data_IF_311123761734
#
_entry.id   IF_311123761734
#
_cell.length_a   1.000
_cell.length_b   1.000
_cell.length_c   1.000
_cell.angle_alpha   90.00
_cell.angle_beta   90.00
_cell.angle_gamma   90.00
#
_symmetry.space_group_name_H-M   'P 1'
#
loop_
_entity.id
_entity.type
_entity.pdbx_description
1 polymer ?
#
# COMPACT_ATOMS: atom_id res chain seq x y z
N UNK A 1 -18.04 -3.22 -8.83
CA UNK A 1 -16.71 -4.44 -9.25
C UNK A 1 -17.92 -5.79 -8.64
N UNK A 2 -18.63 -6.36 -9.05
CA UNK A 2 -20.17 -6.88 -8.41
C UNK A 2 -19.01 -8.56 -8.03
N UNK A 3 -17.80 -8.98 -8.52
CA UNK A 3 -17.16 -10.39 -8.20
C UNK A 3 -16.37 -9.95 -6.76
N UNK A 4 -16.04 -8.77 -6.28
CA UNK A 4 -15.28 -8.11 -5.20
C UNK A 4 -16.29 -8.04 -3.79
N UNK A 5 -17.34 -7.48 -4.25
CA UNK A 5 -18.72 -7.33 -3.07
C UNK A 5 -18.84 -8.12 -2.14
N UNK A 6 -18.34 -9.54 -2.87
CA UNK A 6 -18.71 -10.62 -1.61
C UNK A 6 -17.51 -10.99 -0.76
N UNK A 7 -16.59 -10.68 -0.92
CA UNK A 7 -15.00 -10.30 -0.34
C UNK A 7 -15.36 -9.27 0.32
N UNK A 8 -15.78 -8.14 0.66
CA UNK A 8 -15.49 -6.97 1.20
C UNK A 8 -16.46 -7.06 1.89
N UNK A 9 -17.76 -7.82 1.30
CA UNK A 9 -18.89 -8.10 2.70
C UNK A 9 -18.35 -8.46 3.83
N UNK A 10 -18.29 -10.19 3.38
CA UNK A 10 -17.42 -11.28 4.48
C UNK A 10 -16.17 -10.29 5.22
N UNK A 11 -15.32 -9.62 4.65
CA UNK A 11 -14.49 -8.88 5.83
C UNK A 11 -14.95 -7.46 6.47
N UNK A 12 -15.76 -7.10 5.97
CA UNK A 12 -16.60 -5.85 6.82
C UNK A 12 -17.61 -6.58 7.83
N UNK A 13 -18.18 -7.68 7.63
CA UNK A 13 -18.74 -8.70 8.60
C UNK A 13 -18.19 -9.28 9.82
N UNK A 14 -17.05 -9.47 9.22
CA UNK A 14 -16.15 -10.35 10.38
C UNK A 14 -15.25 -9.42 11.24
N UNK A 15 -14.54 -8.08 10.31
CA UNK A 15 -14.00 -6.86 11.10
C UNK A 15 -15.05 -6.47 12.45
N UNK A 16 -16.52 -6.27 12.23
CA UNK A 16 -17.46 -6.31 13.34
C UNK A 16 -17.45 -6.84 14.75
N UNK A 17 -17.18 -8.59 13.74
CA UNK A 17 -17.26 -9.61 14.64
C UNK A 17 -15.91 -9.74 15.84
N UNK A 18 -14.90 -8.99 15.55
CA UNK A 18 -13.63 -8.90 16.28
C UNK A 18 -12.88 -7.66 16.55
N UNK A 19 -13.92 -6.53 17.31
CA UNK A 19 -14.19 -5.39 17.73
C UNK A 19 -13.58 -5.52 19.17
N UNK A 20 -12.46 -5.07 19.45
CA UNK A 20 -11.93 -5.01 20.98
C UNK A 20 -12.88 -4.12 21.59
N UNK A 21 -13.40 -4.71 22.79
CA UNK A 21 -14.36 -4.17 24.42
C UNK A 21 -13.11 -4.58 25.27
N UNK A 22 -12.41 -5.22 25.38
CA UNK A 22 -11.51 -5.55 26.36
C UNK A 22 -11.06 -4.28 26.92
N UNK A 23 -10.82 -4.32 28.24
CA UNK A 23 -9.83 -3.13 28.98
C UNK A 23 -8.47 -3.14 28.58
N UNK A 24 -7.61 -2.06 28.97
CA UNK A 24 -7.97 -0.76 29.14
C UNK A 24 -8.80 -0.16 27.94
N UNK A 25 -9.67 0.67 27.83
CA UNK A 25 -10.51 1.20 26.62
C UNK A 25 -9.73 1.79 25.73
N UNK A 26 -9.00 2.75 26.40
CA UNK A 26 -7.89 3.72 26.14
C UNK A 26 -6.73 3.42 25.07
N UNK A 27 -6.65 1.71 25.29
CA UNK A 27 -6.03 1.04 24.17
C UNK A 27 -6.89 1.01 22.93
N UNK A 28 -7.93 0.19 23.01
CA UNK A 28 -8.91 -0.37 22.31
C UNK A 28 -9.58 0.39 21.46
N UNK A 29 -9.92 1.44 22.24
CA UNK A 29 -10.64 2.04 21.32
C UNK A 29 -10.53 2.80 20.42
N UNK A 30 -9.15 3.66 20.04
CA UNK A 30 -8.21 3.76 19.30
C UNK A 30 -8.27 2.67 18.08
N UNK A 31 -7.97 1.68 18.33
CA UNK A 31 -7.93 0.72 17.28
C UNK A 31 -9.14 0.40 16.40
N UNK A 32 -10.61 0.64 17.18
CA UNK A 32 -12.10 0.39 16.70
C UNK A 32 -12.40 1.19 15.55
N UNK A 33 -11.69 2.76 16.47
CA UNK A 33 -11.86 3.46 15.16
C UNK A 33 -10.93 3.80 14.17
N UNK A 34 -9.54 3.29 13.96
CA UNK A 34 -9.42 3.69 13.27
C UNK A 34 -9.76 2.44 11.83
N UNK A 35 -9.87 1.40 12.54
CA UNK A 35 -10.66 -0.06 11.54
C UNK A 35 -11.89 0.42 10.72
N UNK A 36 -12.69 0.93 11.84
CA UNK A 36 -14.29 1.53 11.63
C UNK A 36 -14.17 2.56 10.33
N UNK A 37 -12.83 3.04 10.18
CA UNK A 37 -12.87 4.77 9.43
C UNK A 37 -12.95 4.08 7.88
N UNK A 38 -12.67 2.78 7.44
CA UNK A 38 -13.44 2.19 6.39
C UNK A 38 -11.91 2.18 5.60
N UNK A 39 -11.93 2.16 4.40
CA UNK A 39 -11.16 1.79 3.67
C UNK A 39 -11.24 0.65 1.93
N UNK A 40 -10.64 0.61 1.03
CA UNK A 40 -11.30 -0.15 0.20
C UNK A 40 -11.18 -1.64 0.55
N UNK A 41 -10.78 -1.84 1.53
CA UNK A 41 -10.50 -3.71 1.95
C UNK A 41 -9.87 -4.19 0.87
N UNK A 42 -8.69 -3.78 0.58
CA UNK A 42 -8.42 -4.68 -0.85
C UNK A 42 -7.18 -5.39 -0.52
N UNK A 43 -6.28 -5.12 0.52
CA UNK A 43 -5.19 -6.53 0.87
C UNK A 43 -6.31 -7.97 1.22
N UNK A 44 -7.24 -7.50 2.65
CA UNK A 44 -7.52 -8.62 3.26
C UNK A 44 -8.83 -9.30 2.27
N UNK A 45 -9.15 -8.83 1.29
CA UNK A 45 -9.49 -8.79 -0.27
C UNK A 45 -8.81 -9.97 -0.86
N UNK A 46 -7.74 -9.46 -1.17
CA UNK A 46 -6.59 -10.22 -2.00
C UNK A 46 -6.33 -11.55 -1.89
N UNK A 47 -6.29 -11.27 -0.47
CA UNK A 47 -6.22 -13.04 0.49
C UNK A 47 -7.46 -13.95 -0.04
N UNK A 48 -8.36 -13.06 0.26
CA UNK A 48 -9.45 -14.31 0.34
C UNK A 48 -9.76 -14.87 -1.47
N UNK A 49 -9.43 -13.74 -2.35
CA UNK A 49 -9.59 -13.70 -3.54
C UNK A 49 -8.22 -14.93 -3.64
N UNK A 50 -7.57 -15.24 -3.47
CA UNK A 50 -6.60 -16.07 -3.91
C UNK A 50 -6.98 -17.41 -3.15
N UNK A 51 -7.20 -17.39 -2.09
CA UNK A 51 -7.80 -18.68 -1.66
C UNK A 51 -9.26 -19.02 -2.74
N UNK A 52 -9.99 -18.61 -3.03
CA UNK A 52 -10.98 -18.81 -3.88
C UNK A 52 -10.82 -19.56 -5.16
N UNK A 53 -9.39 -18.74 -5.88
CA UNK A 53 -9.02 -18.76 -6.83
C UNK A 53 -8.59 -20.02 -6.88
N UNK A 54 -7.82 -20.96 -6.15
CA UNK A 54 -7.43 -22.27 -5.78
C UNK A 54 -8.66 -22.88 -5.35
N UNK A 55 -9.83 -23.20 -5.37
CA UNK A 55 -10.46 -23.80 -4.68
C UNK A 55 -10.34 -24.09 -3.11
N UNK A 56 -9.40 -23.34 -1.91
CA UNK A 56 -9.32 -23.11 -0.52
C UNK A 56 -10.43 -22.36 -0.22
N UNK A 57 -10.50 -23.28 1.18
CA UNK A 57 -11.67 -22.56 2.33
C UNK A 57 -11.65 -21.69 2.49
N UNK A 58 -12.45 -20.42 2.42
CA UNK A 58 -12.63 -18.80 2.40
C UNK A 58 -12.35 -19.00 3.89
N UNK A 59 -13.37 -20.06 4.64
CA UNK A 59 -13.30 -19.55 6.06
C UNK A 59 -12.31 -19.52 6.53
N UNK A 60 -11.53 -20.51 6.46
CA UNK A 60 -9.75 -20.61 6.78
C UNK A 60 -9.25 -19.32 6.61
N UNK A 61 -9.19 -18.55 5.58
CA UNK A 61 -8.66 -17.19 4.80
C UNK A 61 -9.08 -15.99 6.08
N UNK A 62 -10.12 -16.19 6.72
CA UNK A 62 -10.87 -15.10 6.80
C UNK A 62 -9.68 -14.63 7.94
N UNK A 63 -9.67 -15.11 8.99
CA UNK A 63 -8.75 -14.52 10.15
C UNK A 63 -7.21 -13.97 9.45
N UNK A 64 -6.65 -14.83 9.08
CA UNK A 64 -5.46 -14.21 8.01
C UNK A 64 -5.27 -13.32 7.06
N UNK A 65 -6.89 -12.73 6.24
CA UNK A 65 -7.09 -11.63 5.66
C UNK A 65 -7.47 -10.39 6.67
N UNK A 66 -7.83 -10.62 8.34
CA UNK A 66 -8.21 -9.78 9.39
C UNK A 66 -6.40 -9.49 9.83
N UNK A 67 -5.65 -10.45 9.72
CA UNK A 67 -4.51 -10.05 10.30
C UNK A 67 -3.77 -9.26 9.26
N UNK A 68 -3.46 -9.38 7.89
CA UNK A 68 -3.41 -8.62 6.83
C UNK A 68 -3.98 -6.93 7.20
N UNK A 69 -5.00 -6.92 7.34
CA UNK A 69 -6.15 -5.71 7.22
C UNK A 69 -5.48 -4.84 8.81
N UNK A 70 -5.36 -5.77 10.01
CA UNK A 70 -4.76 -5.29 11.00
C UNK A 70 -3.86 -4.58 10.56
N UNK A 71 -2.49 -5.53 10.26
CA UNK A 71 -0.90 -4.77 10.21
C UNK A 71 -1.24 -3.52 9.45
N UNK A 72 -2.07 -3.80 7.89
CA UNK A 72 -1.80 -2.51 7.75
C UNK A 72 -2.14 -1.23 8.51
N UNK A 73 -3.39 -1.39 9.22
CA UNK A 73 -4.04 -0.18 10.20
C UNK A 73 -2.77 0.10 10.59
N UNK A 74 -2.27 -0.79 11.37
CA UNK A 74 -0.95 -0.51 12.81
C UNK A 74 -0.03 0.38 11.89
N UNK A 75 0.37 -0.26 10.57
CA UNK A 75 1.42 0.91 9.56
C UNK A 75 0.68 2.11 9.42
N UNK A 76 -0.36 1.99 9.14
CA UNK A 76 -1.10 3.78 9.12
C UNK A 76 -1.35 4.79 10.15
N UNK A 77 -1.35 4.37 11.48
CA UNK A 77 -1.53 4.66 12.77
C UNK A 77 0.12 5.24 13.29
N UNK A 78 1.24 4.71 12.88
CA UNK A 78 2.51 5.00 12.94
C UNK A 78 2.75 5.86 12.07
N UNK A 79 2.62 5.75 10.69
CA UNK A 79 2.96 6.78 9.46
C UNK A 79 1.82 7.93 9.81
N UNK A 80 1.14 8.13 9.97
CA UNK A 80 0.41 9.30 10.65
C UNK A 80 1.53 10.21 12.08
N UNK A 81 1.45 9.65 12.77
CA UNK A 81 2.49 10.25 14.11
C UNK A 81 3.95 10.40 13.39
N UNK A 82 4.12 9.92 12.29
CA UNK A 82 5.59 10.13 11.48
C UNK A 82 5.62 11.44 11.00
N UNK A 83 4.34 11.31 9.96
CA UNK A 83 4.23 12.57 9.28
C UNK A 83 3.71 13.53 9.58
N UNK A 84 3.03 13.73 11.09
CA UNK A 84 2.42 14.86 12.06
C UNK A 84 1.24 15.01 11.49
N UNK A 85 0.51 14.14 10.72
CA UNK A 85 -0.72 14.08 9.66
C UNK A 85 -1.84 14.37 10.32
N UNK A 86 -2.70 15.30 10.46
CA UNK A 86 -3.66 15.99 11.22
C UNK A 86 -5.23 14.99 10.79
N UNK A 87 -5.21 14.74 9.81
CA UNK A 87 -6.22 13.84 9.47
C UNK A 87 -6.01 12.79 8.31
N UNK A 88 -6.51 11.59 8.37
CA UNK A 88 -6.46 10.72 7.48
C UNK A 88 -8.34 10.35 7.06
N UNK A 89 -8.45 10.14 5.78
CA UNK A 89 -9.33 9.98 5.06
C UNK A 89 -10.21 10.98 5.50
N UNK A 90 -10.14 12.26 5.86
CA UNK A 90 -10.90 13.17 6.30
C UNK A 90 -11.63 13.07 7.49
N UNK A 91 -10.86 12.46 8.41
CA UNK A 91 -11.26 12.48 9.75
C UNK A 91 -9.75 12.47 10.28
N UNK A 92 -10.01 12.60 11.93
CA UNK A 92 -8.48 12.90 12.33
C UNK A 92 -8.48 11.50 12.69
N UNK A 93 -6.59 12.04 12.92
CA UNK A 93 -5.83 10.64 13.23
C UNK A 93 -5.68 10.16 14.74
N UNK A 94 -5.77 9.50 14.67
CA UNK A 94 -5.30 8.47 16.09
C UNK A 94 -4.52 9.77 17.26
N UNK A 95 -3.28 9.85 16.78
CA UNK A 95 -2.50 10.82 17.99
C UNK A 95 -2.72 12.58 17.61
N UNK A 96 -3.85 12.25 16.81
CA UNK A 96 -4.39 14.16 16.53
C UNK A 96 -5.84 13.92 18.00
N UNK A 97 -6.44 12.81 18.09
CA UNK A 97 -7.37 13.04 19.23
C UNK A 97 -6.70 12.30 20.80
N UNK A 98 -6.42 11.70 20.65
CA UNK A 98 -5.62 10.83 22.20
C UNK A 98 -4.31 11.26 22.05
N UNK A 99 -3.53 11.45 21.57
CA UNK A 99 -1.82 11.93 21.95
C UNK A 99 -0.87 10.85 21.57
N UNK A 100 0.37 10.99 21.37
CA UNK A 100 1.75 10.02 20.60
C UNK A 100 1.41 9.43 21.31
N UNK A 101 1.57 8.97 22.45
CA UNK A 101 1.66 7.90 23.53
C UNK A 101 -0.14 6.85 23.02
N UNK A 102 -0.58 7.17 22.73
CA UNK A 102 -1.85 6.37 22.80
C UNK A 102 -1.59 5.51 20.79
N UNK A 103 -1.29 6.67 20.42
CA UNK A 103 -1.55 6.10 18.47
C UNK A 103 -0.03 5.00 18.78
N UNK A 104 0.89 5.21 19.52
CA UNK A 104 2.30 4.21 19.46
C UNK A 104 1.83 2.64 20.07
N UNK A 105 0.97 3.02 21.10
CA UNK A 105 0.57 1.94 22.30
C UNK A 105 -0.69 1.11 21.16
N UNK A 106 -1.33 1.88 20.52
CA UNK A 106 -2.13 1.29 19.62
C UNK A 106 -2.16 0.43 18.88
N UNK A 107 -0.99 1.34 18.10
CA UNK A 107 -0.25 0.49 16.42
C UNK A 107 0.51 -0.88 17.22
N UNK A 108 1.38 -0.17 18.35
CA UNK A 108 1.85 -1.78 19.22
C UNK A 108 0.54 -2.82 19.30
N UNK A 109 -0.36 -2.50 20.12
CA UNK A 109 -1.38 -3.68 20.20
C UNK A 109 -1.93 -4.02 19.23
N UNK A 110 -2.18 -3.53 17.86
CA UNK A 110 -2.90 -4.11 16.71
C UNK A 110 -1.56 -4.64 16.08
N UNK A 111 -0.46 -4.40 16.07
CA UNK A 111 0.34 -5.28 15.29
C UNK A 111 0.56 -6.73 16.08
N UNK A 112 0.60 -6.67 17.56
CA UNK A 112 0.28 -8.33 17.87
C UNK A 112 -0.86 -8.63 17.65
N UNK A 113 -2.13 -8.47 17.77
CA UNK A 113 -3.49 -8.80 17.17
C UNK A 113 -3.57 -8.86 16.02
N UNK A 114 -2.88 -8.45 15.27
CA UNK A 114 -2.38 -9.14 13.65
C UNK A 114 -1.92 -10.30 13.78
N UNK A 115 -1.04 -10.77 14.57
CA UNK A 115 -0.27 -12.27 14.44
C UNK A 115 -1.31 -12.80 15.36
N UNK A 116 -2.00 -12.90 15.94
CA UNK A 116 -3.13 -13.22 17.00
C UNK A 116 -3.92 -14.68 16.14
N UNK A 117 -4.17 -13.60 14.46
CA UNK A 117 -5.02 -14.00 13.76
C UNK A 117 -4.37 -15.32 12.82
N UNK A 118 -3.32 -15.47 12.88
CA UNK A 118 -2.85 -16.78 12.67
C UNK A 118 -3.07 -18.16 13.59
N UNK A 119 -3.07 -17.86 14.91
CA UNK A 119 -3.11 -18.83 15.39
C UNK A 119 -3.99 -20.02 15.96
N UNK A 120 -5.11 -20.24 14.77
CA UNK A 120 -6.09 -20.99 14.23
C UNK A 120 -5.69 -22.21 13.35
N UNK A 121 -4.76 -21.45 12.62
CA UNK A 121 -4.07 -22.05 11.60
C UNK A 121 -3.42 -23.71 12.04
N UNK A 122 -3.29 -24.38 11.00
CA UNK A 122 -2.73 -25.86 11.19
C UNK A 122 -1.19 -25.43 11.43
N UNK A 123 -0.06 -26.12 11.95
CA UNK A 123 0.77 -25.48 12.19
C UNK A 123 1.85 -25.44 11.40
N UNK A 124 1.49 -26.64 10.30
CA UNK A 124 2.35 -26.40 8.88
C UNK A 124 2.40 -24.87 8.20
N UNK A 125 0.65 -24.72 7.81
CA UNK A 125 0.68 -23.81 7.69
C UNK A 125 0.65 -22.26 8.33
N UNK A 126 0.65 -22.52 9.58
CA UNK A 126 0.62 -21.43 10.68
C UNK A 126 2.21 -20.91 10.28
N UNK A 127 3.19 -22.29 10.09
CA UNK A 127 4.65 -21.74 10.15
C UNK A 127 5.06 -20.94 9.29
N UNK A 128 4.38 -21.63 7.55
CA UNK A 128 4.69 -20.75 6.35
C UNK A 128 3.83 -19.22 6.20
N UNK A 129 3.12 -19.13 7.04
CA UNK A 129 2.25 -17.68 6.99
C UNK A 129 3.10 -16.85 7.95
N UNK A 130 3.10 -17.10 9.11
CA UNK A 130 4.26 -16.16 9.88
C UNK A 130 5.61 -16.16 9.40
N UNK A 131 6.26 -16.69 8.99
CA UNK A 131 7.36 -16.56 8.48
C UNK A 131 7.10 -15.53 7.19
N UNK A 132 6.70 -15.65 6.21
CA UNK A 132 6.51 -14.98 5.08
C UNK A 132 5.59 -13.32 5.91
N UNK A 133 4.97 -13.46 6.81
CA UNK A 133 4.47 -12.10 7.37
C UNK A 133 5.39 -11.66 8.29
N UNK A 134 6.30 -12.30 8.89
CA UNK A 134 7.45 -11.64 9.36
C UNK A 134 8.41 -10.60 8.53
N UNK A 135 8.91 -11.59 7.80
CA UNK A 135 9.73 -11.26 6.33
C UNK A 135 9.24 -9.99 5.66
N UNK A 136 8.30 -9.89 5.67
CA UNK A 136 7.04 -8.85 5.34
C UNK A 136 6.96 -7.48 5.89
N UNK A 137 6.91 -8.12 7.26
CA UNK A 137 6.54 -6.85 8.36
C UNK A 137 8.00 -6.22 8.41
N UNK A 138 9.47 -6.78 8.46
CA UNK A 138 10.59 -6.58 8.18
C UNK A 138 11.00 -5.62 7.48
N UNK A 139 10.62 -5.64 5.96
CA UNK A 139 10.91 -5.04 5.30
C UNK A 139 9.78 -3.79 4.72
N UNK A 140 8.84 -3.64 5.08
CA UNK A 140 7.70 -2.48 5.31
C UNK A 140 8.31 -2.07 6.19
N UNK A 141 8.95 -2.17 7.67
CA UNK A 141 9.78 -1.21 8.17
C UNK A 141 11.09 -0.25 7.72
N UNK A 142 11.64 -1.27 6.92
CA UNK A 142 13.09 -0.95 6.09
C UNK A 142 12.22 -0.13 5.16
N UNK A 143 11.04 0.17 4.40
CA UNK A 143 10.94 1.09 3.89
C UNK A 143 10.14 2.33 3.88
N UNK A 144 9.76 1.98 5.18
CA UNK A 144 9.70 3.45 5.60
C UNK A 144 10.63 4.19 6.26
N UNK A 145 11.57 3.67 6.44
CA UNK A 145 12.74 4.73 7.14
C UNK A 145 13.60 4.42 5.74
N UNK A 146 13.70 4.04 4.70
CA UNK A 146 13.79 4.39 3.28
C UNK A 146 13.58 5.74 2.87
N UNK A 147 12.18 5.51 3.08
CA UNK A 147 11.20 6.98 3.04
C UNK A 147 11.52 7.77 3.56
N UNK A 148 11.52 7.65 4.72
CA UNK A 148 12.18 9.07 5.39
C UNK A 148 13.74 9.73 5.31
N UNK A 149 14.86 8.38 4.95
CA UNK A 149 16.03 9.01 4.47
C UNK A 149 15.82 9.70 3.28
N UNK A 150 15.05 8.97 2.50
CA UNK A 150 15.26 9.93 1.00
C UNK A 150 14.94 11.62 1.15
N UNK A 151 13.80 12.05 2.39
CA UNK A 151 13.76 13.42 2.36
C UNK A 151 15.36 14.30 2.50
N UNK A 152 16.19 13.62 3.09
CA UNK A 152 16.80 14.14 3.25
C UNK A 152 18.61 14.18 2.73
N UNK A 153 17.59 13.17 1.47
CA UNK A 153 19.02 12.33 0.60
C UNK A 153 18.56 13.57 -0.77
N UNK A 154 20.03 13.86 -1.22
CA UNK A 154 19.89 14.28 -3.01
C UNK A 154 20.85 13.70 -3.94
N UNK A 155 21.05 11.91 -3.81
CA UNK A 155 21.62 10.91 -4.08
C UNK A 155 20.53 9.72 -4.47
N UNK A 156 19.69 10.16 -4.35
CA UNK A 156 18.70 8.96 -4.29
C UNK A 156 18.83 8.43 -5.63
N UNK A 157 18.88 6.84 -5.65
CA UNK A 157 19.08 6.44 -7.21
C UNK A 157 17.43 5.90 -8.17
N UNK A 158 16.61 5.63 -8.86
CA UNK A 158 16.17 5.09 -9.27
C UNK A 158 15.69 4.09 -8.93
N UNK A 159 16.48 3.13 -9.00
CA UNK A 159 16.29 1.69 -8.05
C UNK A 159 15.82 1.58 -6.66
N UNK A 160 16.86 2.48 -5.81
CA UNK A 160 16.43 2.60 -4.40
C UNK A 160 14.99 2.75 -4.61
N UNK A 161 14.53 4.20 -5.38
CA UNK A 161 13.06 4.34 -5.07
C UNK A 161 12.33 3.14 -5.52
N UNK A 162 12.13 2.23 -6.48
CA UNK A 162 11.79 1.08 -6.77
C UNK A 162 11.74 0.56 -5.55
N UNK A 163 12.79 0.04 -4.70
CA UNK A 163 13.15 -0.88 -4.03
C UNK A 163 12.24 -0.42 -2.59
N UNK A 164 12.23 1.02 -1.96
CA UNK A 164 11.46 1.59 -0.98
C UNK A 164 9.92 1.65 -1.85
N UNK A 165 9.27 1.64 -2.49
CA UNK A 165 7.70 1.61 -3.17
C UNK A 165 7.69 0.05 -3.35
N UNK A 166 8.36 -0.71 -3.05
CA UNK A 166 7.98 -2.08 -3.06
C UNK A 166 8.47 -2.63 -1.78
N UNK A 167 8.94 -2.34 -1.18
CA UNK A 167 9.08 -2.40 0.62
C UNK A 167 8.10 -1.74 1.45
N UNK A 168 7.50 -0.81 0.89
CA UNK A 168 6.53 -0.05 1.87
C UNK A 168 5.35 -0.37 1.54
N UNK A 169 5.08 -0.55 0.24
CA UNK A 169 3.80 -0.97 -0.71
C UNK A 169 3.43 -2.17 -1.32
N UNK A 170 4.37 -2.79 -2.12
CA UNK A 170 4.27 -3.49 -2.64
C UNK A 170 4.07 -5.17 -1.64
N UNK A 171 5.08 -5.01 -1.05
CA UNK A 171 5.56 -6.61 -0.41
C UNK A 171 4.29 -6.90 0.04
N UNK A 172 3.11 -6.51 1.19
CA UNK A 172 2.24 -6.61 1.43
C UNK A 172 0.75 -7.03 1.19
N UNK A 173 0.72 -6.27 0.03
CA UNK A 173 -0.11 -7.06 -1.55
C UNK A 173 0.06 -8.47 -1.83
N UNK A 174 1.49 -8.58 -2.06
CA UNK A 174 2.02 -9.76 -2.76
C UNK A 174 1.67 -11.04 -1.35
N UNK A 175 1.98 -10.54 0.02
CA UNK A 175 1.79 -11.61 0.89
C UNK A 175 0.61 -11.58 1.13
N UNK A 176 -0.43 -10.92 0.76
CA UNK A 176 -1.81 -11.23 1.10
C UNK A 176 -2.11 -12.10 -0.09
N UNK A 177 -1.91 -12.31 -1.31
CA UNK A 177 -2.21 -12.86 -2.25
C UNK A 177 -1.24 -14.19 -1.39
N UNK A 178 -0.32 -14.59 -1.61
CA UNK A 178 0.95 -15.60 -1.25
C UNK A 178 0.20 -16.48 -0.24
N UNK A 179 -0.32 -15.56 0.75
CA UNK A 179 -0.95 -16.25 2.29
C UNK A 179 -2.26 -17.02 1.76
N UNK A 180 -3.19 -16.18 1.28
CA UNK A 180 -4.89 -17.16 0.40
C UNK A 180 -3.74 -18.06 -0.65
N UNK A 181 -3.07 -17.96 -1.28
CA UNK A 181 -2.34 -19.14 -2.04
C UNK A 181 -1.74 -20.44 -1.16
N UNK A 182 -1.12 -20.13 0.03
CA UNK A 182 -0.90 -21.38 1.12
C UNK A 182 -2.10 -21.48 1.76
N UNK A 183 -3.07 -21.15 2.29
CA UNK A 183 -4.00 -21.77 2.77
C UNK A 183 -4.95 -22.41 1.53
N UNK A 184 -5.08 -22.47 -0.02
CA UNK A 184 -5.89 -23.56 -0.67
C UNK A 184 -4.75 -24.26 -1.27
N UNK A 185 -3.28 -24.53 -0.35
CA UNK A 185 -2.69 -25.59 -0.71
C UNK A 185 -1.85 -25.37 -2.07
N UNK A 186 -2.29 -24.49 -2.94
CA UNK A 186 -1.95 -24.53 -4.19
C UNK A 186 -0.05 -24.73 -4.31
N UNK A 187 0.37 -25.37 -5.99
CA UNK A 187 1.57 -25.25 -5.98
C UNK A 187 2.35 -24.10 -5.47
N UNK A 188 3.31 -24.25 -5.13
CA UNK A 188 4.33 -23.10 -4.80
C UNK A 188 4.90 -22.56 -5.86
N UNK A 189 5.04 -22.58 -6.83
CA UNK A 189 5.14 -22.11 -8.12
C UNK A 189 3.74 -21.06 -8.81
N UNK A 190 2.51 -21.40 -8.19
CA UNK A 190 1.83 -20.67 -8.25
C UNK A 190 1.39 -19.59 -7.79
N UNK A 191 1.53 -19.93 -5.96
CA UNK A 191 2.18 -19.18 -4.99
C UNK A 191 3.13 -17.63 -5.17
N UNK A 192 4.45 -18.19 -5.90
CA UNK A 192 5.17 -17.09 -6.18
C UNK A 192 5.06 -16.68 -7.10
N UNK A 193 4.26 -17.20 -7.82
CA UNK A 193 3.58 -16.77 -8.97
C UNK A 193 3.09 -15.18 -8.93
N UNK A 194 1.71 -15.49 -7.71
CA UNK A 194 0.85 -14.46 -7.25
C UNK A 194 1.46 -13.16 -6.36
N UNK A 195 2.43 -13.66 -6.07
CA UNK A 195 3.61 -12.61 -4.89
C UNK A 195 3.96 -12.26 -6.07
N UNK A 196 4.58 -12.52 -7.20
CA UNK A 196 5.37 -11.43 -8.30
C UNK A 196 4.28 -10.52 -9.14
N UNK A 197 3.32 -11.34 -8.72
CA UNK A 197 2.18 -10.50 -9.36
C UNK A 197 1.90 -9.15 -8.39
N UNK A 198 1.73 -9.46 -7.46
CA UNK A 198 1.38 -8.54 -5.95
C UNK A 198 2.44 -7.48 -6.12
N UNK A 199 3.60 -7.93 -6.35
CA UNK A 199 4.81 -6.92 -6.32
C UNK A 199 4.47 -5.92 -7.10
N UNK A 200 4.43 -6.31 -8.48
CA UNK A 200 4.32 -5.34 -9.84
C UNK A 200 3.39 -4.46 -9.55
N UNK A 201 1.84 -5.08 -9.34
CA UNK A 201 0.76 -4.11 -9.29
C UNK A 201 0.92 -3.41 -7.82
N UNK A 202 1.90 -3.33 -6.86
CA UNK A 202 1.70 -2.66 -6.16
C UNK A 202 2.50 -1.48 -6.44
N UNK A 203 3.70 -1.80 -7.01
CA UNK A 203 4.71 -0.65 -7.41
C UNK A 203 3.79 0.36 -9.03
N UNK A 204 3.04 -0.29 -9.12
CA UNK A 204 2.22 0.31 -10.22
C UNK A 204 1.41 1.12 -9.35
N UNK A 205 0.52 0.92 -8.70
CA UNK A 205 -0.56 1.88 -7.52
C UNK A 205 -0.03 2.36 -7.07
N UNK A 206 1.13 2.52 -6.62
CA UNK A 206 1.87 3.36 -5.57
C UNK A 206 2.26 4.48 -7.04
N UNK A 207 3.20 3.93 -7.89
CA UNK A 207 3.38 5.13 -9.13
C UNK A 207 2.38 5.71 -9.56
N UNK A 208 1.07 5.32 -9.61
CA UNK A 208 -0.30 5.73 -10.10
C UNK A 208 -0.79 6.68 -9.09
N UNK A 209 -0.41 6.44 -8.03
CA UNK A 209 -0.98 7.47 -6.45
C UNK A 209 -0.32 8.62 -6.89
N UNK A 210 1.33 8.77 -6.88
CA UNK A 210 2.23 9.84 -7.11
C UNK A 210 1.71 10.55 -7.88
N UNK A 211 1.59 9.84 -9.21
CA UNK A 211 1.39 10.84 -10.31
C UNK A 211 0.11 11.51 -10.46
N UNK A 212 -0.85 10.47 -9.63
CA UNK A 212 -2.64 11.34 -9.61
C UNK A 212 -2.23 12.45 -7.94
N UNK A 213 -1.47 12.57 -7.65
CA UNK A 213 -0.66 13.59 -6.37
C UNK A 213 -0.98 14.52 -6.81
N UNK A 214 -0.02 14.70 -8.05
CA UNK A 214 0.19 16.04 -8.96
C UNK A 214 -0.96 16.51 -9.56
N UNK A 215 -1.20 15.22 -11.07
CA UNK A 215 -2.05 15.58 -11.50
C UNK A 215 -3.75 15.23 -11.80
N UNK A 216 -4.19 14.71 -10.27
CA UNK A 216 -5.35 14.18 -10.56
C UNK A 216 -6.37 15.39 -10.61
N UNK A 217 -7.05 15.19 -10.92
CA UNK A 217 -8.51 16.04 -10.23
C UNK A 217 -8.77 16.58 -9.14
N UNK A 218 -9.25 17.53 -8.75
CA UNK A 218 -9.41 18.63 -7.48
C UNK A 218 -10.98 17.52 -7.23
N UNK A 219 -10.95 17.17 -5.77
CA UNK A 219 -12.27 16.14 -5.24
C UNK A 219 -12.18 15.20 -4.94
N UNK A 220 -11.19 14.04 -5.43
CA UNK A 220 -11.58 12.52 -5.72
C UNK A 220 -10.84 11.98 -4.13
N UNK A 221 -9.56 12.70 -3.88
CA UNK A 221 -8.63 11.97 -2.47
C UNK A 221 -8.73 12.62 -1.66
N UNK A 222 -9.80 13.79 -1.30
CA UNK A 222 -9.95 14.01 0.24
C UNK A 222 -8.60 14.72 1.00
N UNK A 223 -7.37 14.51 0.43
CA UNK A 223 -5.93 15.15 0.27
C UNK A 223 -5.60 16.42 -0.02
N UNK A 224 -4.65 17.43 0.43
CA UNK A 224 -3.97 18.72 -0.36
C UNK A 224 -3.75 18.19 -1.71
N UNK A 225 -3.77 18.51 -2.79
CA UNK A 225 -2.76 18.74 -4.37
C UNK A 225 -1.63 18.86 -3.84
N UNK A 226 -1.04 18.09 -4.86
CA UNK A 226 0.56 17.72 -4.90
C UNK A 226 1.22 17.97 -3.60
N UNK A 227 1.02 17.35 -2.19
CA UNK A 227 1.08 17.14 -1.22
C UNK A 227 3.07 15.92 -0.97
N UNK A 228 3.14 15.46 -1.95
CA UNK A 228 4.52 14.99 -2.17
C UNK A 228 5.15 15.73 -2.94
N UNK A 229 5.30 17.12 -3.70
CA UNK A 229 5.72 18.30 -3.44
C UNK A 229 5.98 19.13 -2.12
N UNK A 230 4.92 18.95 -1.95
CA UNK A 230 5.29 20.25 -0.30
C UNK A 230 6.00 19.42 0.52
N UNK A 231 6.30 18.19 0.70
CA UNK A 231 6.98 17.23 1.70
C UNK A 231 8.65 17.12 1.12
N UNK A 232 8.93 17.56 -0.14
CA UNK A 232 9.82 17.18 -1.04
C UNK A 232 10.23 15.24 -1.11
N UNK A 233 9.04 14.56 -1.45
CA UNK A 233 9.30 13.50 -1.78
C UNK A 233 9.77 13.39 -3.23
N UNK A 234 11.35 12.28 -2.74
CA UNK A 234 11.95 11.63 -4.17
C UNK A 234 10.83 10.43 -4.53
N UNK A 235 10.03 10.76 -5.17
CA UNK A 235 8.78 10.28 -6.03
C UNK A 235 9.80 9.82 -7.40
N UNK A 236 8.97 8.84 -8.20
CA UNK A 236 9.61 8.35 -9.63
C UNK A 236 9.30 9.65 -10.79
N UNK A 237 8.19 10.54 -10.36
CA UNK A 237 7.65 11.85 -11.02
C UNK A 237 9.12 12.81 -10.90
N UNK A 238 9.64 13.21 -9.25
CA UNK A 238 11.23 13.71 -9.37
C UNK A 238 12.17 13.25 -10.23
N UNK A 239 12.74 11.71 -9.67
CA UNK A 239 13.72 11.15 -10.00
C UNK A 239 13.85 11.35 -11.79
N UNK A 240 12.86 10.92 -12.14
CA UNK A 240 12.56 10.98 -13.69
C UNK A 240 12.81 12.66 -14.35
N UNK A 241 12.27 13.55 -14.00
CA UNK A 241 12.67 14.80 -14.08
C UNK A 241 13.93 15.24 -13.54
N UNK A 242 14.69 14.92 -12.52
CA UNK A 242 16.30 15.06 -12.14
C UNK A 242 16.86 15.13 -13.47
N UNK A 243 16.41 13.57 -14.10
CA UNK A 243 17.19 12.59 -14.88
C UNK A 243 17.27 13.45 -16.69
N UNK A 244 15.79 13.31 -17.00
CA UNK A 244 15.57 14.16 -18.05
C UNK A 244 16.14 16.13 -17.94
N UNK A 245 16.04 16.29 -17.20
CA UNK A 245 16.59 17.87 -16.64
C UNK A 245 17.80 18.76 -17.68
N UNK A 246 17.73 19.85 -17.94
CA UNK A 246 18.75 20.37 -18.07
C UNK A 246 19.34 21.29 -17.10
N UNK A 247 20.44 21.78 -17.37
CA UNK A 247 20.92 21.73 -15.84
C UNK A 247 20.42 23.25 -15.59
N UNK A 248 19.63 24.20 -16.29
CA UNK A 248 18.97 25.21 -15.24
C UNK A 248 17.78 24.41 -14.29
N UNK A 249 17.23 23.58 -15.30
CA UNK A 249 16.09 22.93 -14.34
C UNK A 249 16.27 22.22 -13.40
N UNK A 250 17.64 21.36 -13.52
CA UNK A 250 18.07 20.79 -12.73
C UNK A 250 18.18 21.70 -10.95
N UNK A 251 19.17 22.20 -11.44
CA UNK A 251 19.05 23.68 -10.31
C UNK A 251 18.12 24.32 -9.47
N UNK A 252 16.87 24.85 -10.76
CA UNK A 252 15.72 25.43 -10.02
C UNK A 252 15.08 23.61 -9.45
N UNK A 253 14.55 22.95 -10.14
CA UNK A 253 13.94 21.88 -9.37
C UNK A 253 14.77 20.95 -7.36
N UNK A 254 15.89 21.03 -8.16
CA UNK A 254 16.95 21.28 -6.76
C UNK A 254 16.67 22.09 -5.54
N UNK A 255 16.61 23.38 -6.11
CA UNK A 255 16.30 24.60 -5.08
C UNK A 255 15.32 24.79 -4.33
N UNK A 256 13.62 23.96 -4.92
CA UNK A 256 12.50 23.28 -4.74
C UNK A 256 12.49 22.42 -3.74
N UNK A 257 13.16 21.70 -3.78
CA UNK A 257 13.74 20.64 -2.48
C UNK A 257 14.55 20.41 -1.60
N UNK A 258 15.20 21.79 -1.38
CA UNK A 258 16.02 22.34 -0.36
C UNK A 258 15.04 22.41 0.92
N UNK A 259 14.36 23.12 0.53
CA UNK A 259 13.19 23.33 1.89
C UNK A 259 11.66 23.20 1.81
N UNK A 260 10.73 22.65 2.92
CA UNK A 260 9.60 22.66 2.40
C UNK A 260 9.43 23.96 2.32
N UNK A 261 8.27 24.00 1.70
CA UNK A 261 7.42 25.21 0.83
C UNK A 261 6.35 24.45 0.80
N UNK A 262 5.08 25.04 1.21
CA UNK A 262 3.78 24.56 0.05
C UNK A 262 3.02 25.81 -0.48
N UNK A 263 3.71 26.52 -0.89
CA UNK A 263 3.15 27.69 -1.75
C UNK A 263 2.83 27.22 -3.09
N UNK A 264 1.66 27.52 -3.55
CA UNK A 264 1.35 27.86 -4.75
C UNK A 264 2.26 27.89 -6.29
N UNK A 265 3.24 28.76 -5.55
CA UNK A 265 4.16 29.05 -6.51
C UNK A 265 5.70 27.97 -6.90
N UNK A 266 6.06 27.05 -5.79
CA UNK A 266 6.50 25.82 -5.63
C UNK A 266 6.02 24.72 -6.55
N UNK A 267 4.44 24.66 -6.18
CA UNK A 267 3.46 23.47 -7.09
C UNK A 267 3.66 23.66 -8.65
N UNK A 268 3.09 24.71 -8.79
CA UNK A 268 3.12 25.56 -10.31
C UNK A 268 4.76 24.93 -11.05
N UNK A 269 5.85 25.59 -10.04
CA UNK A 269 6.87 25.43 -10.49
C UNK A 269 7.86 24.15 -10.91
N UNK A 270 7.45 23.24 -10.22
CA UNK A 270 7.40 22.11 -9.82
C UNK A 270 7.28 21.11 -10.98
N UNK A 271 5.49 21.38 -11.02
CA UNK A 271 4.51 20.57 -12.09
C UNK A 271 4.92 20.85 -13.44
N UNK A 272 5.27 22.03 -13.46
CA UNK A 272 5.59 22.41 -14.95
C UNK A 272 7.00 21.96 -15.23
N UNK A 273 8.35 21.49 -14.22
CA UNK A 273 9.51 21.09 -14.45
C UNK A 273 8.65 19.78 -15.53
N UNK A 274 8.00 18.53 -14.12
CA UNK A 274 7.60 17.32 -14.67
C UNK A 274 7.06 17.56 -15.94
N UNK A 275 6.61 18.66 -16.41
CA UNK A 275 5.39 18.12 -17.71
C UNK A 275 6.96 18.63 -18.68
N UNK A 276 7.69 19.84 -18.38
CA UNK A 276 8.56 20.34 -19.56
C UNK A 276 9.88 19.13 -19.83
N UNK A 277 10.20 17.88 -18.83
CA UNK A 277 11.13 16.87 -18.95
C UNK A 277 9.86 15.60 -19.49
N UNK A 278 8.63 15.73 -19.21
CA UNK A 278 7.95 14.73 -20.18
C UNK A 278 8.04 13.24 -18.57
N UNK A 279 8.49 13.81 -17.77
CA UNK A 279 7.90 12.88 -16.36
C UNK A 279 6.88 12.30 -15.64
N UNK A 280 5.93 13.15 -16.56
CA UNK A 280 4.74 12.68 -16.77
C UNK A 280 4.36 11.78 -17.34
N UNK A 281 4.67 11.38 -18.60
CA UNK A 281 4.51 10.87 -19.96
C UNK A 281 5.64 9.28 -19.33
N UNK A 282 6.80 9.33 -18.94
CA UNK A 282 7.54 8.38 -18.50
C UNK A 282 7.14 7.70 -17.44
N UNK A 283 6.55 8.15 -16.22
CA UNK A 283 5.93 7.66 -15.15
C UNK A 283 4.60 6.71 -15.60
N UNK A 284 3.55 6.99 -16.51
CA UNK A 284 2.47 6.18 -17.22
C UNK A 284 2.74 5.31 -17.51
N UNK A 285 3.95 5.32 -18.30
CA UNK A 285 4.52 4.03 -18.94
C UNK A 285 5.20 3.15 -18.34
N UNK A 286 6.09 3.54 -17.21
CA UNK A 286 6.60 2.79 -16.19
C UNK A 286 5.48 1.79 -15.08
N UNK A 287 4.54 2.78 -14.86
CA UNK A 287 3.24 2.32 -14.59
C UNK A 287 2.27 0.59 -15.32
N UNK A 288 2.70 1.41 -16.94
CA UNK A 288 2.00 0.31 -17.50
C UNK A 288 3.28 -1.07 -17.84
N UNK A 289 4.12 -0.29 -17.42
CA UNK A 289 5.19 -1.81 -17.70
C UNK A 289 5.43 -2.33 -16.41
N UNK A 290 5.48 -1.61 -15.27
CA UNK A 290 4.52 -2.89 -14.02
C UNK A 290 3.32 -3.99 -14.40
N UNK A 291 2.35 -3.25 -14.86
CA UNK A 291 1.16 -3.45 -14.73
C UNK A 291 1.07 -4.41 -15.90
N UNK A 292 1.68 -4.57 -17.27
CA UNK A 292 1.95 -5.77 -17.86
C UNK A 292 2.82 -6.84 -17.30
N UNK A 293 3.94 -6.39 -16.43
CA UNK A 293 4.42 -7.54 -15.86
C UNK A 293 4.07 -8.40 -14.71
N UNK A 294 3.06 -7.39 -14.30
CA UNK A 294 2.14 -8.35 -13.22
C UNK A 294 1.53 -9.42 -14.13
N UNK A 295 0.82 -9.06 -15.20
CA UNK A 295 -0.22 -9.54 -15.86
C UNK A 295 0.89 -10.83 -16.53
N UNK A 296 2.21 -11.17 -16.88
CA UNK A 296 2.85 -11.81 -17.16
C UNK A 296 3.44 -12.79 -15.98
N UNK A 297 3.49 -12.47 -15.00
CA UNK A 297 2.99 -13.35 -13.31
C UNK A 297 2.07 -14.20 -13.11
N UNK A 298 0.91 -13.32 -12.94
CA UNK A 298 -0.28 -14.14 -13.43
C UNK A 298 -0.37 -15.08 -14.06
N UNK A 299 -0.43 -14.88 -15.52
CA UNK A 299 -0.24 -15.54 -16.26
C UNK A 299 0.42 -17.53 -16.32
N UNK A 300 1.76 -17.36 -15.73
CA UNK A 300 1.89 -18.48 -15.32
C UNK A 300 1.68 -19.04 -14.26
N UNK A 301 0.41 -18.82 -13.87
CA UNK A 301 -0.20 -19.75 -12.53
C UNK A 301 -1.17 -20.52 -13.46
N UNK A 302 -1.50 -21.70 -13.16
CA UNK A 302 -2.23 -22.72 -13.07
C UNK A 302 -4.02 -22.18 -13.13
N UNK A 303 -4.13 -21.56 -12.50
CA UNK A 303 -5.80 -20.38 -12.94
C UNK A 303 -6.35 -20.89 -14.23
N UNK A 304 -7.56 -20.96 -13.98
CA UNK A 304 -8.38 -21.09 -15.88
C UNK A 304 -8.27 -19.58 -15.81
N UNK A 305 -8.75 -19.76 -16.89
CA UNK A 305 -9.15 -18.69 -17.62
C UNK A 305 -10.10 -17.06 -16.97
N UNK A 306 -11.24 -17.39 -16.18
CA UNK A 306 -12.20 -16.65 -15.55
C UNK A 306 -11.34 -16.41 -14.12
N UNK A 307 -10.91 -16.86 -13.66
CA UNK A 307 -10.35 -16.80 -12.23
C UNK A 307 -8.75 -15.53 -12.58
N UNK A 308 -8.21 -16.16 -13.65
CA UNK A 308 -7.21 -14.61 -14.27
C UNK A 308 -8.02 -13.62 -14.31
N UNK A 309 -8.86 -13.61 -15.05
CA UNK A 309 -9.79 -12.33 -15.92
C UNK A 309 -10.36 -11.82 -14.23
N UNK A 310 -10.58 -12.33 -13.37
CA UNK A 310 -11.26 -11.41 -11.94
C UNK A 310 -9.53 -10.51 -11.48
N UNK A 311 -8.73 -11.35 -11.67
CA UNK A 311 -7.48 -10.66 -11.09
C UNK A 311 -6.84 -9.62 -11.92
N UNK A 312 -7.36 -9.93 -13.10
CA UNK A 312 -6.85 -8.60 -14.40
C UNK A 312 -7.81 -7.67 -14.04
N UNK A 313 -9.30 -7.71 -13.97
CA UNK A 313 -10.04 -6.63 -13.97
C UNK A 313 -10.10 -5.79 -12.47
N UNK A 314 -9.35 -6.35 -11.57
CA UNK A 314 -8.91 -5.81 -10.52
C UNK A 314 -7.67 -4.73 -10.83
N UNK A 315 -7.11 -5.83 -11.28
CA UNK A 315 -5.62 -4.96 -11.76
C UNK A 315 -5.75 -3.43 -12.20
N UNK A 316 -6.55 -3.81 -13.46
CA UNK A 316 -7.04 -2.47 -14.34
C UNK A 316 -7.70 -1.14 -13.53
N UNK A 317 -8.76 -2.21 -12.69
CA UNK A 317 -9.52 -1.12 -11.68
C UNK A 317 -8.71 -0.14 -10.90
N UNK A 318 -7.52 -0.70 -10.17
CA UNK A 318 -6.45 -0.35 -9.28
C UNK A 318 -6.04 1.09 -10.53
N UNK A 319 -5.99 0.54 -11.40
CA UNK A 319 -4.90 1.65 -12.27
C UNK A 319 -5.62 2.72 -12.81
N UNK A 320 -6.84 2.48 -13.59
CA UNK A 320 -8.14 3.22 -14.12
C UNK A 320 -9.01 4.30 -13.29
N UNK A 321 -8.31 4.70 -11.96
CA UNK A 321 -8.48 5.36 -11.03
C UNK A 321 -8.93 7.11 -11.86
N UNK A 322 -9.46 8.01 -12.30
CA UNK A 322 -9.39 8.69 -12.77
C UNK A 322 -8.51 9.85 -13.16
N UNK A 323 -8.31 8.71 -14.60
CA UNK A 323 -6.87 9.90 -15.68
C UNK A 323 -8.30 10.74 -16.41
#
# INVERSE_FOLDING_TARGET
>A
MHFAEKYINLISESIEKHKFEEAPFELYQPINYIIANGGKRLRPMLTLMATDAFGGDINTAIKPALAIEFFHNFTLIHDDIMDDAPLRRGKPTIHAIHGINTGILSGDALLIKSYQFFEDLEPVLFKKCIHLFSDTGAKICEGQQMDINFEKRNDVSFDESIQMITYKTGVLSATALKIGAFIAECPEQDAEALYQFGIHLGIAFQMMDDYLDVFGNQGDFGKKQAGDICENKKTVLYLTALEKADEKQKKELQNWYFQKDESQEKIDAVSKIFLDTKADEITLKLVQEHHDTAKKHLNKTSLNTEKKEAFLALADYLLKRNI
#
